data_IF_180547304528
#
_entry.id   IF_180547304528
#
_cell.length_a   1.000
_cell.length_b   1.000
_cell.length_c   1.000
_cell.angle_alpha   90.00
_cell.angle_beta   90.00
_cell.angle_gamma   90.00
#
_symmetry.space_group_name_H-M   'P 1'
#
loop_
_entity.id
_entity.type
_entity.pdbx_description
1 polymer ?
#
# COMPACT_ATOMS: atom_id res chain seq x y z
N UNK A 1 6.79 2.33 -12.72
CA UNK A 1 6.28 1.63 -11.95
C UNK A 1 5.10 2.30 -12.13
N UNK A 2 4.14 0.92 -11.84
CA UNK A 2 2.47 0.97 -12.18
C UNK A 2 2.10 1.39 -11.08
N UNK A 3 1.28 2.25 -10.83
CA UNK A 3 0.18 2.38 -9.58
C UNK A 3 -0.81 2.19 -10.06
N UNK A 4 -1.35 1.02 -8.41
CA UNK A 4 -3.14 0.49 -8.70
C UNK A 4 -3.24 1.06 -6.88
N UNK A 5 -5.36 1.71 -6.92
CA UNK A 5 -5.48 2.29 -6.12
C UNK A 5 -6.62 1.66 -5.70
N UNK A 6 -6.88 1.27 -4.62
CA UNK A 6 -8.23 0.13 -4.35
C UNK A 6 -9.14 1.31 -3.62
N UNK A 7 -10.68 1.01 -3.68
CA UNK A 7 -11.81 1.63 -3.69
C UNK A 7 -11.12 2.15 -2.06
N UNK A 8 -10.84 1.43 -1.45
CA UNK A 8 -10.99 1.99 0.33
C UNK A 8 -9.93 3.07 0.56
N UNK A 9 -8.77 2.85 -0.53
CA UNK A 9 -7.49 4.21 -0.28
C UNK A 9 -8.37 5.11 -1.42
N UNK A 10 -8.93 5.12 -2.01
CA UNK A 10 -9.41 6.36 -2.69
C UNK A 10 -10.55 7.08 -1.94
N UNK A 11 -11.44 6.35 -1.43
CA UNK A 11 -12.20 6.57 -0.65
C UNK A 11 -11.69 7.59 0.62
N UNK A 12 -11.24 6.83 1.45
CA UNK A 12 -10.42 7.40 2.22
C UNK A 12 -9.35 9.04 2.28
N UNK A 13 -8.83 8.77 0.91
CA UNK A 13 -8.00 9.82 0.41
C UNK A 13 -9.51 11.31 -0.13
N UNK A 14 -10.54 10.94 -0.26
CA UNK A 14 -11.52 12.03 -0.55
C UNK A 14 -12.03 12.37 0.91
N UNK A 15 -12.21 11.49 2.03
CA UNK A 15 -12.45 11.72 3.35
C UNK A 15 -11.67 12.89 4.04
N UNK A 16 -9.89 12.62 3.73
CA UNK A 16 -8.99 13.37 4.03
C UNK A 16 -8.30 14.48 2.87
N UNK A 17 -9.04 14.92 2.20
CA UNK A 17 -8.41 15.72 1.33
C UNK A 17 -7.27 16.60 1.32
N UNK A 18 -7.31 17.56 2.89
CA UNK A 18 -6.46 18.59 3.43
C UNK A 18 -5.10 18.05 2.99
N UNK A 19 -5.16 16.02 3.14
CA UNK A 19 -4.01 15.80 3.32
C UNK A 19 -3.44 14.86 1.95
N UNK A 20 -3.93 15.49 0.73
CA UNK A 20 -4.18 14.82 -0.64
C UNK A 20 -2.27 15.29 -1.31
N UNK A 21 -1.96 16.63 -1.28
CA UNK A 21 -0.19 16.60 -1.21
C UNK A 21 0.29 15.57 -0.79
N UNK A 22 0.49 16.10 0.71
CA UNK A 22 1.48 14.92 1.29
C UNK A 22 1.17 13.52 0.25
N UNK A 23 -0.33 13.00 0.23
CA UNK A 23 0.05 11.57 0.45
C UNK A 23 0.07 11.40 -1.45
N UNK A 24 -0.20 12.59 -2.11
CA UNK A 24 0.88 12.16 -3.70
C UNK A 24 2.14 12.10 -4.00
N UNK A 25 2.92 13.27 -2.76
CA UNK A 25 4.44 12.90 -2.84
C UNK A 25 4.84 11.90 -1.97
N UNK A 26 4.18 11.03 -1.07
CA UNK A 26 4.25 9.81 -0.49
C UNK A 26 4.04 8.77 -1.45
N UNK A 27 3.09 8.70 -2.01
CA UNK A 27 3.03 7.62 -3.32
C UNK A 27 4.42 8.23 -4.39
N UNK A 28 4.54 9.02 -4.39
CA UNK A 28 5.48 8.80 -5.92
C UNK A 28 6.84 8.73 -5.46
N UNK A 29 7.02 9.06 -4.17
CA UNK A 29 8.50 8.55 -3.67
C UNK A 29 8.49 6.73 -2.91
N UNK A 30 7.19 6.41 -2.59
CA UNK A 30 7.25 4.63 -2.67
C UNK A 30 7.38 4.19 -3.97
N UNK A 31 6.89 4.63 -5.57
CA UNK A 31 7.11 4.39 -6.21
C UNK A 31 8.44 4.25 -7.03
N UNK A 32 9.29 5.29 -6.30
CA UNK A 32 10.47 5.09 -6.79
C UNK A 32 11.87 4.09 -5.82
N UNK A 33 11.27 3.52 -4.86
CA UNK A 33 11.83 3.13 -4.20
C UNK A 33 10.77 2.00 -2.90
N UNK A 34 9.90 1.02 -3.44
CA UNK A 34 8.51 0.63 -2.94
C UNK A 34 9.47 -0.27 -2.00
N UNK A 35 10.32 -1.20 -2.11
CA UNK A 35 10.59 -1.85 -1.04
C UNK A 35 11.64 -1.27 0.25
N UNK A 36 12.50 0.03 0.08
CA UNK A 36 13.55 0.92 0.83
C UNK A 36 12.54 1.86 1.68
N UNK A 37 11.24 2.10 1.37
CA UNK A 37 10.71 3.29 1.88
C UNK A 37 10.15 2.91 3.13
N UNK A 38 8.95 1.95 3.10
CA UNK A 38 8.18 1.30 3.30
C UNK A 38 8.83 0.01 4.35
N UNK A 39 7.88 -0.47 5.48
CA UNK A 39 7.92 -1.07 6.44
C UNK A 39 7.58 -2.82 6.23
N UNK A 40 7.99 -3.64 5.93
CA UNK A 40 6.90 -5.06 6.33
C UNK A 40 6.60 -5.01 6.97
N UNK A 41 5.20 -5.54 6.91
CA UNK A 41 4.50 -6.16 8.28
C UNK A 41 4.22 -7.45 8.40
N UNK A 42 3.90 -8.04 9.01
CA UNK A 42 3.94 -9.57 9.50
C UNK A 42 2.63 -9.68 10.22
N UNK A 43 2.34 -11.22 10.49
CA UNK A 43 1.00 -11.59 10.77
C UNK A 43 0.48 -11.26 9.54
N UNK A 44 -1.03 -11.54 10.01
CA UNK A 44 -2.18 -10.80 8.84
C UNK A 44 -2.09 -9.96 7.55
N UNK A 45 -0.78 -9.38 8.05
CA UNK A 45 -0.50 -8.50 6.85
C UNK A 45 0.72 -8.42 6.25
N UNK A 46 1.50 -10.17 6.02
CA UNK A 46 2.21 -10.24 5.69
C UNK A 46 2.35 -10.40 4.08
N UNK A 47 3.46 -9.65 3.36
CA UNK A 47 3.35 -9.45 2.23
C UNK A 47 2.94 -7.80 1.86
N UNK A 48 2.40 -6.93 3.08
CA UNK A 48 1.88 -5.85 2.90
C UNK A 48 3.27 -5.00 3.38
N UNK A 49 3.55 -3.61 2.97
CA UNK A 49 4.28 -2.79 3.63
C UNK A 49 3.67 -1.45 4.09
N UNK A 50 3.96 -1.01 5.17
CA UNK A 50 3.77 0.66 5.62
C UNK A 50 4.42 1.20 5.43
N UNK A 51 4.16 2.81 5.30
CA UNK A 51 5.10 3.93 5.08
C UNK A 51 3.94 5.14 5.62
N UNK A 52 4.69 5.82 6.65
CA UNK A 52 4.04 7.14 6.94
C UNK A 52 4.12 8.38 6.17
N UNK A 53 2.51 8.80 6.46
CA UNK A 53 2.55 9.99 5.53
C UNK A 53 2.56 11.15 6.21
N UNK A 54 1.91 11.14 7.60
CA UNK A 54 2.13 11.97 8.93
C UNK A 54 1.96 11.02 10.28
N UNK A 55 2.12 12.26 11.44
CA UNK A 55 1.59 11.63 12.56
C UNK A 55 0.38 10.65 12.78
N UNK A 56 0.34 9.46 12.68
CA UNK A 56 -0.28 8.42 12.88
C UNK A 56 -1.33 8.24 11.60
N UNK A 57 -0.70 8.35 10.64
CA UNK A 57 -1.12 8.48 9.52
C UNK A 57 -0.16 7.83 8.53
N UNK A 58 -0.99 6.37 8.13
CA UNK A 58 -0.14 5.29 7.22
C UNK A 58 -0.51 5.49 5.90
N UNK A 59 0.06 4.65 4.87
CA UNK A 59 -0.19 4.07 3.39
C UNK A 59 -0.31 2.71 3.67
N UNK A 60 -0.80 2.01 3.30
CA UNK A 60 -0.43 0.26 3.33
C UNK A 60 -0.49 0.21 2.07
N UNK A 61 0.84 -0.51 1.66
CA UNK A 61 0.96 -1.29 0.04
C UNK A 61 0.91 -2.59 -0.58
N UNK A 62 0.77 -2.92 -1.43
CA UNK A 62 1.40 -4.48 -1.98
C UNK A 62 2.66 -3.91 -3.33
N UNK A 63 3.65 -4.56 -2.78
CA UNK A 63 4.56 -4.36 -4.29
C UNK A 63 4.64 -5.95 -4.96
N UNK A 64 3.78 -6.13 -5.90
CA UNK A 64 3.63 -7.13 -6.87
C UNK A 64 4.99 -7.83 -7.06
N UNK A 65 6.05 -7.69 -7.23
CA UNK A 65 7.44 -7.75 -7.78
C UNK A 65 7.87 -8.74 -6.25
N UNK A 66 7.91 -8.51 -5.14
CA UNK A 66 8.56 -8.80 -3.96
C UNK A 66 7.24 -9.86 -2.98
N UNK A 67 6.32 -9.59 -3.15
CA UNK A 67 5.46 -10.48 -3.27
C UNK A 67 4.92 -11.88 -3.81
N UNK A 68 5.33 -11.56 -5.12
CA UNK A 68 5.61 -12.86 -5.96
C UNK A 68 6.89 -13.93 -5.35
N UNK A 69 8.21 -12.71 -5.40
CA UNK A 69 9.35 -13.67 -4.85
C UNK A 69 9.42 -13.96 -3.51
N UNK A 70 8.71 -14.03 -2.88
CA UNK A 70 8.77 -14.19 -1.42
C UNK A 70 7.88 -15.68 -0.79
N UNK A 71 6.99 -15.25 -2.27
CA UNK A 71 5.44 -16.39 -2.01
C UNK A 71 4.39 -15.64 -1.48
N UNK A 72 4.50 -14.84 -0.91
CA UNK A 72 3.48 -14.35 -0.27
C UNK A 72 2.33 -14.01 -0.97
N UNK A 73 1.98 -14.26 -2.36
CA UNK A 73 0.96 -14.23 -3.20
C UNK A 73 0.25 -15.19 -2.74
N UNK A 74 0.31 -16.09 -2.48
CA UNK A 74 -0.59 -17.36 -2.25
C UNK A 74 -0.97 -17.43 -0.83
N UNK A 75 -0.63 -16.10 -0.03
CA UNK A 75 -1.43 -15.86 0.93
C UNK A 75 -1.82 -14.60 1.43
N UNK A 76 -1.93 -13.58 0.57
CA UNK A 76 -2.31 -12.35 0.20
C UNK A 76 -3.66 -12.67 -0.68
N UNK A 77 -3.46 -13.15 -1.57
CA UNK A 77 -4.31 -13.52 -2.82
C UNK A 77 -4.87 -12.60 -3.41
N UNK A 78 -4.56 -11.82 -3.68
CA UNK A 78 -4.76 -10.31 -4.58
C UNK A 78 -5.43 -11.20 -5.29
N UNK A 79 -6.63 -10.41 -6.09
CA UNK A 79 -7.69 -10.31 -7.23
C UNK A 79 -6.54 -9.99 -8.41
N UNK A 80 -6.04 -9.09 -8.16
CA UNK A 80 -5.01 -8.43 -9.83
C UNK A 80 -4.39 -9.23 -9.59
N UNK A 81 -3.68 -10.37 -8.76
CA UNK A 81 -2.32 -10.95 -9.09
C UNK A 81 -2.04 -10.95 -10.58
N UNK A 82 -3.37 -12.12 -11.14
CA UNK A 82 -2.87 -12.23 -12.21
C UNK A 82 -3.13 -11.05 -13.49
N UNK A 83 -3.36 -10.31 -13.37
CA UNK A 83 -3.38 -8.84 -14.20
C UNK A 83 -2.34 -8.04 -14.26
N UNK A 84 -1.87 -7.82 -12.72
CA UNK A 84 -0.36 -6.62 -12.47
C UNK A 84 0.68 -7.32 -13.20
N UNK A 85 1.46 -6.36 -13.48
CA UNK A 85 3.07 -6.56 -13.95
C UNK A 85 3.70 -6.73 -12.49
N UNK A 86 4.89 -6.89 -12.88
CA UNK A 86 6.19 -7.28 -11.62
C UNK A 86 6.13 -5.90 -11.05
N UNK A 87 6.17 -4.78 -12.19
CA UNK A 87 6.75 -3.09 -11.00
C UNK A 87 5.37 -2.38 -10.92
N UNK A 88 4.32 -3.30 -10.79
CA UNK A 88 3.18 -2.65 -10.12
C UNK A 88 3.17 -2.66 -8.36
N UNK A 89 2.74 -1.21 -8.11
CA UNK A 89 2.71 -1.14 -6.49
C UNK A 89 0.90 -1.02 -6.12
N UNK A 90 0.31 -1.29 -5.49
CA UNK A 90 -1.08 -1.48 -5.30
C UNK A 90 -1.27 -0.52 -3.66
N UNK A 91 -1.91 -0.04 -3.97
CA UNK A 91 -1.65 0.83 -2.55
C UNK A 91 -3.53 0.67 -2.10
N UNK A 92 -3.40 0.04 -1.07
CA UNK A 92 -4.57 -0.80 -0.27
C UNK A 92 -5.37 0.25 0.68
N UNK A 93 -4.71 0.91 1.60
CA UNK A 93 -5.52 1.03 3.12
C UNK A 93 -4.58 3.20 2.83
N UNK A 94 -5.27 3.83 3.02
CA UNK A 94 -4.93 4.73 3.89
C UNK A 94 -5.75 5.83 4.99
N UNK A 95 -5.19 5.70 6.37
CA UNK A 95 -5.76 6.05 7.35
C UNK A 95 -4.94 6.34 8.62
N UNK A 96 -5.61 6.58 9.33
CA UNK A 96 -4.90 6.74 10.74
C UNK A 96 -4.55 5.11 11.00
N UNK A 97 -3.18 5.25 11.82
CA UNK A 97 -2.74 3.82 12.10
C UNK A 97 -3.49 3.08 12.73
N UNK A 98 -4.41 2.67 13.48
CA UNK A 98 -5.41 1.98 14.27
C UNK A 98 -6.60 1.54 13.39
N UNK A 99 -7.10 2.37 12.41
CA UNK A 99 -8.32 2.16 11.23
C UNK A 99 -7.45 1.37 10.37
N UNK A 100 -6.41 2.05 9.95
CA UNK A 100 -5.89 1.54 8.81
C UNK A 100 -5.34 -0.35 8.77
N UNK A 101 -5.28 -0.80 9.85
CA UNK A 101 -4.97 -2.24 10.29
C UNK A 101 -6.22 -3.18 11.05
N UNK A 102 -7.16 -2.22 11.23
CA UNK A 102 -8.53 -3.07 11.26
C UNK A 102 -9.34 -3.12 10.05
N UNK A 103 -9.12 -2.05 8.96
CA UNK A 103 -9.55 -2.57 7.92
C UNK A 103 -9.32 -3.65 6.57
N UNK A 104 -8.13 -4.47 7.45
CA UNK A 104 -8.04 -5.53 6.45
C UNK A 104 -8.76 -6.64 6.32
#
# INVERSE_FOLDING_TARGET
>A
MIALFSDDFVNSLKKHATLKNVVQKKVNMILTNPVGLGEPLKGNFRGYYSAPVKRNFLIIYLYCLMCRRRGDDEIVRCHDCARCADETVKFVQLGPHDHAYENR
#
